data_IF_211453725559
#
_entry.id   IF_211453725559
#
_cell.length_a   1.000
_cell.length_b   1.000
_cell.length_c   1.000
_cell.angle_alpha   90.00
_cell.angle_beta   90.00
_cell.angle_gamma   90.00
#
_symmetry.space_group_name_H-M   'P 1'
#
loop_
_entity.id
_entity.type
_entity.pdbx_description
1 polymer ?
#
# COMPACT_ATOMS: atom_id res chain seq x y z
N UNK A 1 16.53 -20.15 6.89
CA UNK A 1 16.27 -20.05 8.47
C UNK A 1 16.49 -18.22 8.37
N UNK A 2 15.38 -18.05 8.12
CA UNK A 2 15.12 -16.45 8.23
C UNK A 2 15.70 -15.89 9.43
N UNK A 3 16.90 -15.21 10.02
CA UNK A 3 16.77 -14.46 11.19
C UNK A 3 16.59 -13.04 11.09
N UNK A 4 15.38 -12.81 11.25
CA UNK A 4 15.00 -11.73 11.82
C UNK A 4 15.74 -10.76 12.42
N UNK A 5 16.05 -9.59 12.10
CA UNK A 5 16.29 -8.23 12.51
C UNK A 5 16.89 -7.89 13.88
N UNK A 6 17.83 -8.60 14.82
CA UNK A 6 17.81 -8.21 16.20
C UNK A 6 17.13 -6.92 16.59
N UNK A 7 16.11 -6.38 16.75
CA UNK A 7 15.05 -5.50 16.74
C UNK A 7 15.80 -4.95 18.25
N UNK A 8 16.80 -3.64 18.44
CA UNK A 8 17.35 -3.14 19.77
C UNK A 8 15.79 -2.79 20.26
N UNK A 9 15.96 -2.69 21.73
CA UNK A 9 15.04 -2.45 22.95
C UNK A 9 14.74 -0.87 22.52
N UNK A 10 15.16 -0.17 21.99
CA UNK A 10 14.51 0.99 21.67
C UNK A 10 13.63 0.92 19.92
N UNK A 11 14.26 0.04 19.37
CA UNK A 11 13.25 0.01 18.50
C UNK A 11 12.18 -0.36 18.68
N UNK A 12 11.95 -1.45 19.45
CA UNK A 12 11.00 -2.30 19.85
C UNK A 12 9.60 -1.47 20.85
N UNK A 13 10.58 -0.76 21.94
CA UNK A 13 9.60 0.29 22.26
C UNK A 13 8.96 1.47 21.32
N UNK A 14 9.47 1.77 20.19
CA UNK A 14 9.01 3.28 19.14
C UNK A 14 7.84 2.28 18.58
N UNK A 15 7.88 1.21 18.62
CA UNK A 15 6.94 0.18 17.39
C UNK A 15 5.94 -0.21 18.45
N UNK A 16 5.82 -0.36 19.43
CA UNK A 16 4.74 -0.31 20.63
C UNK A 16 3.91 0.97 20.50
N UNK A 17 4.94 1.98 20.97
CA UNK A 17 4.33 3.48 20.91
C UNK A 17 3.62 3.78 19.12
N UNK A 18 3.76 3.29 18.24
CA UNK A 18 3.11 3.58 17.25
C UNK A 18 1.99 2.57 17.06
N UNK A 19 1.89 1.41 17.62
CA UNK A 19 0.86 0.25 17.37
C UNK A 19 -0.40 0.79 18.03
N UNK A 20 0.02 1.63 19.34
CA UNK A 20 -0.43 1.99 20.69
C UNK A 20 -1.26 3.14 20.06
N UNK A 21 -0.64 3.82 19.12
CA UNK A 21 -1.34 5.19 18.41
C UNK A 21 -2.03 5.09 17.28
N UNK A 22 -1.97 4.18 16.22
CA UNK A 22 -2.50 3.76 15.70
C UNK A 22 -3.72 3.26 16.10
N UNK A 23 -3.74 2.38 17.01
CA UNK A 23 -5.28 1.57 17.56
C UNK A 23 -6.12 3.23 18.36
N UNK A 24 -5.41 3.95 19.34
CA UNK A 24 -6.24 5.50 19.42
C UNK A 24 -6.68 6.13 18.44
N UNK A 25 -5.89 6.65 17.57
CA UNK A 25 -6.07 7.52 16.27
C UNK A 25 -7.43 7.05 15.53
N UNK A 26 -7.98 5.55 15.53
CA UNK A 26 -8.28 4.64 15.06
C UNK A 26 -9.80 4.94 15.53
N UNK A 27 -9.81 4.46 16.83
CA UNK A 27 -11.03 4.69 17.50
C UNK A 27 -11.88 5.65 18.39
N UNK A 28 -10.55 6.60 18.69
CA UNK A 28 -11.04 7.98 19.13
C UNK A 28 -11.08 9.08 17.78
N UNK A 29 -10.33 9.29 17.07
CA UNK A 29 -9.43 10.13 16.25
C UNK A 29 -8.22 10.63 16.53
N UNK A 30 -7.82 11.51 15.54
CA UNK A 30 -6.75 11.96 15.54
C UNK A 30 -6.63 13.14 16.97
N UNK A 31 -7.96 13.89 16.30
CA UNK A 31 -7.52 15.36 17.02
C UNK A 31 -8.22 15.21 18.98
N UNK A 32 -8.91 13.67 19.18
CA UNK A 32 -9.29 13.62 20.51
C UNK A 32 -8.27 12.99 21.03
N UNK A 33 -6.84 12.55 19.95
CA UNK A 33 -5.99 11.89 20.85
C UNK A 33 -4.91 12.41 21.22
N UNK A 34 -4.47 12.77 22.97
CA UNK A 34 -3.08 13.08 23.41
C UNK A 34 -2.08 12.05 23.29
N UNK A 35 -0.63 12.95 23.92
CA UNK A 35 0.33 12.62 23.99
C UNK A 35 0.34 11.67 25.23
N UNK A 36 -0.42 11.97 26.36
CA UNK A 36 -0.48 11.03 27.39
C UNK A 36 -1.37 9.91 27.41
N UNK A 37 -2.20 9.79 26.62
CA UNK A 37 -3.10 8.62 26.06
C UNK A 37 -2.46 7.66 25.84
N UNK A 38 -1.25 8.08 24.70
CA UNK A 38 -0.68 6.99 23.83
C UNK A 38 0.23 6.19 25.03
N UNK A 39 1.33 7.75 25.75
CA UNK A 39 2.07 6.95 26.52
C UNK A 39 1.11 6.11 27.97
N UNK A 40 0.12 6.06 28.18
CA UNK A 40 -0.66 5.73 29.36
C UNK A 40 -1.09 3.92 28.41
N UNK A 41 -1.77 4.09 27.88
CA UNK A 41 -2.03 3.26 26.97
C UNK A 41 -0.74 2.21 26.84
N UNK A 42 0.46 2.44 26.03
CA UNK A 42 1.48 1.79 25.81
C UNK A 42 2.01 1.17 27.05
N UNK A 43 1.65 1.78 28.43
CA UNK A 43 2.56 1.31 29.83
C UNK A 43 3.86 2.27 29.54
N UNK A 44 4.11 3.35 29.63
CA UNK A 44 5.22 4.17 29.14
C UNK A 44 5.00 5.12 29.92
N UNK A 45 6.45 5.73 31.10
CA UNK A 45 5.92 7.30 31.23
C UNK A 45 5.95 8.25 29.89
N UNK A 46 5.33 9.34 30.57
CA UNK A 46 4.97 10.44 29.53
C UNK A 46 6.78 11.25 29.25
N UNK A 47 7.54 10.52 29.86
CA UNK A 47 8.73 11.09 29.48
C UNK A 47 9.51 10.59 28.08
N UNK A 48 9.13 9.03 28.10
CA UNK A 48 9.74 7.89 27.59
C UNK A 48 9.30 8.59 26.05
N UNK A 49 7.30 8.52 26.05
CA UNK A 49 7.01 9.03 25.01
C UNK A 49 7.77 10.38 24.00
N UNK A 50 8.65 11.38 24.44
CA UNK A 50 8.96 12.31 24.22
C UNK A 50 10.40 12.48 23.94
N UNK A 51 10.79 10.77 24.10
CA UNK A 51 12.39 10.71 23.71
C UNK A 51 12.09 9.83 22.57
N UNK A 52 11.21 9.26 22.14
CA UNK A 52 10.91 8.69 20.29
C UNK A 52 9.86 10.14 19.67
N UNK A 53 9.24 10.73 20.17
CA UNK A 53 8.52 11.83 19.40
C UNK A 53 8.50 13.04 20.28
N UNK A 54 8.79 14.16 19.56
CA UNK A 54 8.54 15.73 19.69
C UNK A 54 7.26 15.73 20.09
N UNK A 55 6.06 15.52 19.40
CA UNK A 55 4.70 15.79 19.25
C UNK A 55 3.65 14.65 18.76
N UNK A 56 3.04 15.21 18.58
CA UNK A 56 1.59 14.12 18.12
C UNK A 56 1.53 13.83 16.87
N UNK A 57 1.65 15.36 16.15
CA UNK A 57 2.24 15.10 14.62
C UNK A 57 3.10 14.39 14.06
N UNK A 58 4.20 14.18 14.81
CA UNK A 58 5.10 13.63 14.01
C UNK A 58 5.09 12.00 14.38
N UNK A 59 4.65 11.31 15.62
CA UNK A 59 3.36 10.06 15.87
C UNK A 59 2.94 9.67 14.41
N UNK A 60 1.74 10.70 14.04
CA UNK A 60 0.63 10.17 13.46
C UNK A 60 1.59 10.35 11.80
N UNK A 61 2.54 11.28 11.81
CA UNK A 61 3.14 10.82 10.45
C UNK A 61 3.88 9.70 10.12
N UNK A 62 4.71 9.49 11.48
CA UNK A 62 5.02 7.95 11.49
C UNK A 62 3.94 6.69 11.35
N UNK A 63 2.88 6.72 11.98
CA UNK A 63 2.20 6.32 11.65
C UNK A 63 1.72 5.62 10.17
N UNK A 64 1.12 7.26 9.52
CA UNK A 64 0.69 7.08 8.23
C UNK A 64 2.17 6.23 7.48
N UNK A 65 3.15 6.82 7.65
CA UNK A 65 4.17 6.18 6.81
C UNK A 65 4.34 4.52 7.06
N UNK A 66 4.74 3.96 7.93
CA UNK A 66 4.49 2.37 8.59
C UNK A 66 2.97 2.20 7.68
N UNK A 67 1.61 2.37 7.56
CA UNK A 67 0.93 2.00 7.21
C UNK A 67 0.66 1.97 5.48
N UNK A 68 1.11 2.97 5.10
CA UNK A 68 1.59 3.11 3.87
C UNK A 68 2.76 1.82 3.29
N UNK A 69 3.55 1.87 3.96
CA UNK A 69 4.55 0.83 3.52
C UNK A 69 4.62 -0.35 3.48
N UNK A 70 3.23 -0.95 4.46
CA UNK A 70 2.58 -2.12 4.84
C UNK A 70 2.02 -2.60 3.71
N UNK A 71 1.64 -1.43 3.18
CA UNK A 71 0.34 -1.85 1.87
C UNK A 71 1.63 -1.94 0.22
N UNK A 72 2.39 -1.33 0.60
CA UNK A 72 3.17 -1.76 -0.81
C UNK A 72 4.36 -3.21 -0.36
N UNK A 73 4.40 -3.22 0.26
CA UNK A 73 5.87 -4.47 0.68
C UNK A 73 5.15 -5.38 0.06
N UNK A 74 4.12 -5.93 -0.14
CA UNK A 74 3.72 -7.46 -1.70
C UNK A 74 4.19 -6.89 -2.84
N UNK A 75 4.18 -5.61 -3.21
CA UNK A 75 4.67 -4.96 -4.70
C UNK A 75 6.11 -5.14 -4.60
N UNK A 76 7.08 -4.38 -3.64
CA UNK A 76 8.68 -4.53 -2.95
C UNK A 76 9.20 -5.73 -2.98
N UNK A 77 8.78 -6.79 -2.41
CA UNK A 77 8.99 -8.17 -2.64
C UNK A 77 9.29 -8.62 -4.04
N UNK A 78 7.97 -8.56 -5.14
CA UNK A 78 7.77 -8.80 -6.40
C UNK A 78 8.61 -7.91 -6.82
N UNK A 79 9.26 -6.72 -6.63
CA UNK A 79 10.00 -6.34 -7.72
C UNK A 79 11.60 -6.20 -7.54
N UNK A 80 11.40 -6.86 -6.35
CA UNK A 80 13.01 -7.14 -5.54
C UNK A 80 13.41 -9.16 -6.50
N UNK A 81 12.04 -9.74 -6.49
CA UNK A 81 12.56 -11.19 -6.82
C UNK A 81 13.23 -11.13 -8.43
N UNK A 82 13.61 -12.14 -8.15
CA UNK A 82 14.94 -12.95 -9.19
C UNK A 82 13.99 -13.25 -10.66
N UNK A 83 13.02 -12.94 -10.54
CA UNK A 83 11.97 -13.12 -12.12
C UNK A 83 12.60 -12.36 -12.87
N UNK A 84 11.66 -13.34 -14.73
CA UNK A 84 11.91 -12.68 -15.61
C UNK A 84 11.25 -11.09 -15.67
N UNK A 85 11.20 -10.56 -16.63
CA UNK A 85 10.40 -9.39 -16.58
C UNK A 85 9.09 -8.94 -16.82
N UNK A 86 8.87 -10.72 -17.72
CA UNK A 86 7.18 -10.08 -18.06
C UNK A 86 6.34 -11.05 -16.62
N UNK A 87 7.22 -11.98 -15.79
CA UNK A 87 6.63 -12.96 -14.87
C UNK A 87 6.18 -11.94 -13.95
N UNK A 88 7.01 -11.15 -14.02
CA UNK A 88 7.71 -10.17 -12.39
C UNK A 88 6.65 -9.08 -12.31
N UNK A 89 6.44 -8.49 -13.91
CA UNK A 89 5.18 -7.49 -14.31
C UNK A 89 3.76 -8.45 -13.72
N UNK A 90 3.47 -9.90 -14.01
CA UNK A 90 2.43 -10.29 -13.95
C UNK A 90 2.23 -10.29 -12.16
N UNK A 91 2.97 -10.92 -12.22
CA UNK A 91 3.00 -11.11 -10.47
C UNK A 91 2.63 -9.76 -10.02
N UNK A 92 3.56 -8.65 -10.22
CA UNK A 92 3.78 -7.22 -9.33
C UNK A 92 1.78 -6.59 -9.56
N UNK A 93 1.06 -6.86 -11.08
CA UNK A 93 0.15 -6.55 -11.06
C UNK A 93 -1.37 -7.71 -10.50
N UNK A 94 -1.16 -8.82 -10.11
CA UNK A 94 -1.48 -9.57 -9.21
C UNK A 94 -1.68 -9.34 -7.87
N UNK A 95 -0.55 -9.12 -6.98
CA UNK A 95 -0.25 -8.42 -5.55
C UNK A 95 -1.02 -7.05 -5.51
N UNK A 96 -0.98 -6.26 -6.70
CA UNK A 96 -1.67 -5.17 -6.16
C UNK A 96 -3.26 -5.93 -6.08
N UNK A 97 -3.66 -6.06 -7.14
CA UNK A 97 -5.40 -6.34 -7.06
C UNK A 97 -5.49 -7.20 -5.53
N UNK A 98 -4.50 -8.00 -4.93
CA UNK A 98 -5.19 -8.58 -3.74
C UNK A 98 -4.85 -7.97 -2.39
N UNK A 99 -3.81 -6.93 -2.84
CA UNK A 99 -4.22 -5.31 -1.74
C UNK A 99 -5.21 -5.27 -1.12
N UNK A 100 -6.21 -4.49 -2.42
CA UNK A 100 -7.06 -3.72 -2.41
C UNK A 100 -8.39 -5.38 -2.08
N UNK A 101 -7.88 -6.18 -2.29
CA UNK A 101 -8.99 -7.44 -1.82
C UNK A 101 -9.00 -7.71 -0.37
N UNK A 102 -7.51 -7.47 0.23
CA UNK A 102 -7.46 -7.67 1.68
C UNK A 102 -7.69 -6.54 2.65
N UNK A 103 -7.81 -5.50 1.54
CA UNK A 103 -8.53 -4.02 2.35
C UNK A 103 -9.68 -4.40 2.62
N UNK A 104 -10.41 -4.40 1.59
CA UNK A 104 -12.06 -4.79 1.88
C UNK A 104 -12.28 -6.21 2.62
N UNK A 105 -11.55 -6.93 2.42
CA UNK A 105 -11.55 -8.14 3.82
C UNK A 105 -11.91 -7.80 5.14
N UNK A 106 -10.41 -7.02 5.24
CA UNK A 106 -9.98 -6.57 6.45
C UNK A 106 -11.25 -5.49 6.93
N UNK A 107 -11.77 -4.89 5.98
CA UNK A 107 -13.11 -3.65 6.42
C UNK A 107 -14.34 -4.10 6.59
N UNK A 108 -14.33 -5.69 6.04
CA UNK A 108 -15.72 -5.94 6.47
C UNK A 108 -16.34 -6.61 8.20
N UNK A 109 -15.24 -6.63 9.05
CA UNK A 109 -15.88 -6.12 10.05
C UNK A 109 -16.11 -4.74 10.90
N UNK A 110 -17.37 -5.00 11.53
CA UNK A 110 -18.40 -4.03 11.54
C UNK A 110 -17.54 -2.44 11.74
N UNK A 111 -16.18 -2.76 12.26
CA UNK A 111 -15.32 -1.32 13.11
C UNK A 111 -14.88 -0.64 12.02
N UNK A 112 -14.72 -0.93 10.18
CA UNK A 112 -14.08 -0.30 9.19
C UNK A 112 -14.93 0.74 9.05
N UNK A 113 -15.99 0.33 9.04
CA UNK A 113 -17.09 1.10 8.15
C UNK A 113 -17.02 2.26 8.84
N UNK A 114 -17.02 2.63 10.44
CA UNK A 114 -17.12 3.92 11.33
C UNK A 114 -15.27 4.11 10.91
N UNK A 115 -14.34 3.83 10.45
CA UNK A 115 -12.88 4.05 10.34
C UNK A 115 -13.12 4.58 8.60
N UNK A 116 -13.55 4.61 7.75
CA UNK A 116 -13.75 5.16 6.52
C UNK A 116 -15.13 6.64 6.59
N UNK A 117 -15.63 6.35 7.38
CA UNK A 117 -16.51 7.77 7.84
C UNK A 117 -15.73 8.40 8.86
N UNK A 118 -14.99 8.34 9.85
CA UNK A 118 -14.11 9.07 10.68
C UNK A 118 -13.08 9.69 10.74
N UNK A 119 -11.90 9.04 9.60
CA UNK A 119 -10.81 9.71 9.50
C UNK A 119 -10.96 9.60 7.86
N UNK A 120 -11.50 9.92 6.93
CA UNK A 120 -11.34 10.18 5.86
C UNK A 120 -9.69 10.85 5.00
N UNK A 121 -9.49 11.76 5.84
CA UNK A 121 -8.04 12.91 5.65
C UNK A 121 -6.81 11.75 6.08
N UNK A 122 -7.07 10.85 7.24
CA UNK A 122 -5.79 9.94 7.28
C UNK A 122 -6.05 8.54 6.02
N UNK A 123 -6.94 8.32 5.72
CA UNK A 123 -6.94 7.25 4.50
C UNK A 123 -6.36 7.93 3.31
N UNK A 124 -6.78 9.13 2.81
CA UNK A 124 -6.30 9.67 1.75
C UNK A 124 -4.64 9.89 2.04
N UNK A 125 -4.03 10.11 3.22
CA UNK A 125 -2.34 10.25 3.14
C UNK A 125 -2.41 9.34 3.47
N UNK A 126 -2.54 8.12 3.39
CA UNK A 126 -2.00 6.72 3.38
C UNK A 126 -1.80 6.32 2.59
N UNK A 127 -3.08 6.82 1.33
CA UNK A 127 -3.15 6.29 0.13
C UNK A 127 -2.18 7.22 -0.95
N UNK A 128 -2.44 8.25 -0.64
CA UNK A 128 -1.26 9.04 -1.48
C UNK A 128 -0.15 8.73 -1.39
N UNK A 129 0.49 8.38 -0.14
CA UNK A 129 2.12 8.27 0.20
C UNK A 129 2.25 6.93 -0.54
N UNK A 130 0.99 5.41 0.02
CA UNK A 130 1.27 4.28 -1.11
C UNK A 130 1.39 4.39 -2.63
N UNK A 131 0.59 4.99 -3.25
CA UNK A 131 1.06 5.39 -4.53
C UNK A 131 2.01 6.05 -4.82
N UNK A 132 2.56 7.24 -4.11
CA UNK A 132 4.09 7.61 -4.37
C UNK A 132 4.99 6.71 -4.83
N UNK A 133 4.81 5.73 -3.56
CA UNK A 133 5.60 4.33 -3.57
C UNK A 133 5.26 3.63 -4.50
N UNK A 134 4.09 3.22 -4.68
CA UNK A 134 3.97 2.19 -6.12
C UNK A 134 4.65 2.89 -7.44
N UNK A 135 4.57 3.91 -7.51
CA UNK A 135 5.38 4.29 -8.70
C UNK A 135 6.80 4.27 -8.66
N UNK A 136 7.13 4.81 -7.59
CA UNK A 136 8.91 4.72 -8.10
C UNK A 136 8.45 2.80 -8.57
N UNK A 137 8.31 2.06 -7.34
CA UNK A 137 8.41 0.34 -7.82
C UNK A 137 8.30 0.10 -9.10
N UNK A 138 6.77 0.71 -9.65
CA UNK A 138 6.62 0.18 -11.30
C UNK A 138 8.01 0.32 -12.31
N UNK A 139 8.14 1.63 -12.03
CA UNK A 139 9.43 2.54 -12.58
C UNK A 139 10.47 1.65 -13.01
N UNK A 140 10.86 1.30 -11.87
CA UNK A 140 12.37 0.68 -11.72
C UNK A 140 12.10 -0.89 -12.50
N UNK A 141 10.61 -1.56 -12.22
CA UNK A 141 10.57 -2.65 -13.21
C UNK A 141 10.70 -2.54 -14.26
N UNK A 142 9.72 -1.50 -15.20
CA UNK A 142 9.80 -0.91 -16.29
C UNK A 142 11.17 -0.79 -16.66
N UNK A 143 11.85 0.20 -15.93
CA UNK A 143 13.57 0.21 -16.36
C UNK A 143 14.46 -1.06 -16.68
N UNK A 144 13.82 -1.95 -15.67
CA UNK A 144 15.20 -3.82 -15.91
C UNK A 144 13.78 -4.44 -17.25
N UNK A 145 13.02 -4.10 -17.13
CA UNK A 145 12.17 -4.57 -18.47
C UNK A 145 13.00 -4.50 -19.54
N UNK A 146 13.11 -3.02 -20.05
CA UNK A 146 13.71 -2.16 -21.20
C UNK A 146 15.27 -2.69 -20.93
N UNK A 147 15.68 -2.52 -20.11
CA UNK A 147 17.11 -2.72 -20.23
C UNK A 147 17.20 -4.57 -20.79
N UNK A 148 16.66 -5.31 -20.02
CA UNK A 148 16.34 -6.76 -20.77
C UNK A 148 15.85 -7.23 -22.32
N UNK A 149 15.55 -5.99 -22.63
CA UNK A 149 14.81 -5.94 -24.14
C UNK A 149 13.43 -6.74 -24.10
N UNK A 150 13.04 -6.66 -22.91
CA UNK A 150 11.56 -7.60 -22.91
C UNK A 150 10.50 -6.59 -22.57
N UNK A 151 10.41 -5.09 -23.01
CA UNK A 151 9.28 -4.26 -22.94
C UNK A 151 9.79 -3.34 -24.08
N UNK A 152 8.56 -2.67 -24.56
CA UNK A 152 8.52 -1.54 -25.35
C UNK A 152 8.81 -0.36 -24.73
N UNK A 153 10.35 0.31 -24.90
CA UNK A 153 10.76 1.50 -24.40
C UNK A 153 9.32 2.74 -24.31
N UNK A 154 8.92 2.66 -25.98
CA UNK A 154 7.44 3.68 -26.13
C UNK A 154 6.46 3.54 -25.11
N UNK A 155 6.04 1.89 -25.27
CA UNK A 155 4.90 1.72 -24.76
C UNK A 155 5.08 2.14 -23.13
N UNK A 156 6.27 1.35 -22.30
CA UNK A 156 6.59 1.40 -21.10
C UNK A 156 7.06 2.85 -20.50
N UNK A 157 7.32 3.91 -21.29
CA UNK A 157 7.14 4.85 -20.76
C UNK A 157 5.93 5.88 -19.87
N UNK A 158 4.73 4.93 -21.09
CA UNK A 158 3.58 5.37 -20.71
C UNK A 158 2.74 4.96 -19.62
N UNK A 159 3.10 3.51 -19.82
CA UNK A 159 2.37 2.67 -18.53
C UNK A 159 2.01 3.22 -17.43
N UNK A 160 3.25 3.83 -16.83
CA UNK A 160 2.71 3.92 -15.18
C UNK A 160 1.55 5.05 -15.23
N UNK A 161 1.16 6.03 -16.03
CA UNK A 161 0.22 7.11 -15.99
C UNK A 161 -1.17 6.11 -15.90
N UNK A 162 -0.84 5.29 -17.26
CA UNK A 162 -2.39 4.14 -17.12
C UNK A 162 -2.80 3.15 -16.15
N UNK A 163 -1.71 3.02 -15.73
CA UNK A 163 -1.46 1.89 -14.81
C UNK A 163 -2.23 2.85 -13.71
N UNK A 164 -1.84 4.09 -13.44
CA UNK A 164 -2.42 4.84 -12.33
C UNK A 164 -3.73 4.46 -12.34
N UNK A 165 -4.39 5.34 -13.44
CA UNK A 165 -5.83 5.50 -14.06
C UNK A 165 -6.17 4.75 -13.89
N UNK A 166 -6.09 3.24 -13.92
CA UNK A 166 -6.53 1.82 -14.01
C UNK A 166 -6.91 1.57 -12.74
N UNK A 167 -5.96 1.42 -11.81
CA UNK A 167 -6.35 1.07 -10.40
C UNK A 167 -6.79 2.17 -9.44
N UNK A 168 -6.53 3.47 -9.87
CA UNK A 168 -7.42 4.51 -9.29
C UNK A 168 -8.85 4.07 -9.63
N UNK A 169 -8.91 3.66 -10.60
CA UNK A 169 -10.46 3.71 -10.99
C UNK A 169 -11.38 1.86 -10.49
N UNK A 170 -10.54 1.16 -10.51
CA UNK A 170 -10.71 -0.23 -9.74
C UNK A 170 -10.84 0.02 -7.86
N UNK A 171 -9.90 0.45 -7.52
CA UNK A 171 -10.00 0.95 -6.11
C UNK A 171 -11.37 1.61 -6.03
N UNK A 172 -11.22 2.44 -6.74
CA UNK A 172 -12.76 3.10 -6.15
C UNK A 172 -14.18 2.84 -6.53
N UNK A 173 -13.72 1.50 -7.44
CA UNK A 173 -15.39 0.92 -7.81
C UNK A 173 -15.34 -0.19 -6.50
N UNK A 174 -14.49 -0.69 -6.67
CA UNK A 174 -14.36 -2.03 -5.83
C UNK A 174 -14.93 -1.71 -4.82
N UNK A 175 -14.23 -0.44 -3.67
CA UNK A 175 -14.72 -0.02 -2.48
C UNK A 175 -16.15 0.40 -2.30
N UNK A 176 -16.77 0.81 -3.59
CA UNK A 176 -18.06 1.10 -3.65
C UNK A 176 -19.72 -0.12 -3.94
N UNK A 177 -18.78 -1.15 -4.67
CA UNK A 177 -19.25 -1.64 -4.71
C UNK A 177 -19.98 -2.13 -6.36
N UNK A 178 -19.56 -0.96 -7.04
CA UNK A 178 -20.28 -0.72 -8.35
C UNK A 178 -20.30 -1.92 -9.62
N UNK A 179 -19.15 -2.47 -9.36
CA UNK A 179 -18.95 -3.81 -10.47
C UNK A 179 -20.12 -4.34 -11.03
N UNK A 180 -21.15 -4.47 -10.58
CA UNK A 180 -22.47 -5.55 -9.91
C UNK A 180 -23.60 -4.64 -11.22
N UNK A 181 -23.72 -3.53 -11.28
CA UNK A 181 -23.90 -2.42 -12.39
C UNK A 181 -23.31 -3.04 -13.69
N UNK A 182 -22.67 -3.29 -14.01
CA UNK A 182 -21.76 -4.05 -15.24
C UNK A 182 -21.65 -5.33 -15.59
N UNK A 183 -22.72 -6.36 -14.89
CA UNK A 183 -22.75 -7.30 -14.81
C UNK A 183 -20.82 -7.91 -14.77
N UNK A 184 -20.46 -7.96 -14.27
CA UNK A 184 -18.74 -7.75 -14.49
C UNK A 184 -18.64 -8.63 -12.71
N UNK A 185 -17.73 -9.49 -12.93
CA UNK A 185 -17.43 -9.91 -11.57
C UNK A 185 -16.10 -9.25 -11.29
N UNK A 186 -15.40 -8.81 -10.32
CA UNK A 186 -13.72 -8.16 -10.12
C UNK A 186 -12.69 -9.05 -10.38
N UNK A 187 -13.52 -10.67 -10.64
CA UNK A 187 -12.25 -11.37 -11.39
C UNK A 187 -11.94 -11.31 -12.70
N UNK A 188 -13.29 -10.83 -13.30
CA UNK A 188 -13.57 -10.81 -15.09
C UNK A 188 -12.43 -9.65 -14.89
N UNK A 189 -12.46 -8.80 -14.46
CA UNK A 189 -12.23 -6.89 -14.28
C UNK A 189 -10.26 -7.62 -14.26
N UNK A 190 -9.89 -8.26 -12.89
CA UNK A 190 -8.30 -8.61 -12.73
C UNK A 190 -7.76 -9.27 -14.45
N UNK A 191 -8.84 -10.34 -14.81
CA UNK A 191 -7.91 -10.68 -15.79
C UNK A 191 -7.81 -10.30 -17.28
N UNK A 192 -8.89 -9.44 -17.19
CA UNK A 192 -8.61 -8.47 -18.90
C UNK A 192 -8.16 -7.44 -18.59
N UNK A 193 -7.88 -6.78 -17.15
CA UNK A 193 -6.57 -5.39 -16.81
C UNK A 193 -5.63 -6.48 -17.00
N UNK A 194 -5.02 -7.40 -16.57
CA UNK A 194 -3.45 -7.91 -16.59
C UNK A 194 -3.10 -8.37 -17.83
N UNK A 195 -4.07 -8.81 -18.41
CA UNK A 195 -3.73 -9.16 -19.99
C UNK A 195 -3.47 -8.11 -20.93
N UNK A 196 -4.10 -7.04 -20.80
CA UNK A 196 -4.09 -5.93 -21.51
C UNK A 196 -3.23 -4.86 -21.30
N UNK A 197 -2.63 -4.81 -20.00
CA UNK A 197 -1.33 -4.22 -19.49
C UNK A 197 0.07 -5.06 -20.13
N UNK A 198 -0.27 -6.45 -19.89
CA UNK A 198 0.92 -7.35 -20.49
C UNK A 198 1.19 -7.05 -21.84
N UNK A 199 0.17 -7.63 -22.49
CA UNK A 199 0.02 -7.18 -24.29
C UNK A 199 0.51 -6.37 -24.52
N UNK A 200 0.47 -4.87 -24.06
CA UNK A 200 0.77 -3.70 -24.28
C UNK A 200 2.37 -3.53 -24.41
N UNK A 201 2.91 -4.09 -23.03
CA UNK A 201 4.46 -3.40 -23.05
C UNK A 201 5.24 -4.48 -23.77
N UNK A 202 4.99 -5.95 -23.84
CA UNK A 202 5.85 -6.72 -24.33
C UNK A 202 5.92 -6.61 -25.88
N UNK A 203 7.66 -6.80 -26.00
CA UNK A 203 8.22 -7.24 -27.26
C UNK A 203 7.99 -8.04 -27.71
N UNK A 204 6.66 -7.62 -29.12
CA UNK A 204 6.29 -8.70 -30.11
C UNK A 204 7.55 -9.03 -30.80
N UNK A 205 7.69 -10.54 -31.00
CA UNK A 205 8.52 -10.92 -31.84
C UNK A 205 8.31 -10.51 -33.24
N UNK A 206 9.12 -10.04 -34.13
CA UNK A 206 9.22 -9.73 -35.06
C UNK A 206 8.71 -10.62 -36.08
N UNK A 207 7.78 -10.72 -36.53
CA UNK A 207 7.27 -11.77 -37.75
C UNK A 207 7.89 -11.55 -38.84
#
# INVERSE_FOLDING_TARGET
MNTLPNMTMASKTRERLLDVARQLFASNGVEKTTMNDIATASDKGRRTIYTYFKNKKEIYEAVIERESEAIVQKLRDVVMSDLEPAEKFKCFLEARFDIVDDTIRASTTSQIISYLTLDYKRLERIRTLAVAKEQGLISRMLDEGIEKGAFDPTQAKLLPGVYQMIFQGFDYCHLRNNFSQFDLTVGDIRISVINFLINTIIVKPKV
#
